data_IF_859067561101
#
_entry.id   IF_859067561101
#
_cell.length_a   1.000
_cell.length_b   1.000
_cell.length_c   1.000
_cell.angle_alpha   90.00
_cell.angle_beta   90.00
_cell.angle_gamma   90.00
#
_symmetry.space_group_name_H-M   'P 1'
#
loop_
_entity.id
_entity.type
_entity.pdbx_description
1 polymer ?
#
# COMPACT_ATOMS: atom_id res chain seq x y z
N UNK A 1 84.48 24.70 -33.47
CA UNK A 1 83.48 24.45 -32.41
C UNK A 1 82.26 24.85 -32.44
N UNK A 2 81.20 24.33 -33.26
CA UNK A 2 79.62 25.08 -33.26
C UNK A 2 78.76 24.05 -32.22
N UNK A 3 78.13 24.67 -31.44
CA UNK A 3 77.44 24.53 -30.11
C UNK A 3 75.99 24.45 -31.41
N UNK A 4 75.07 23.48 -31.26
CA UNK A 4 73.71 23.05 -31.76
C UNK A 4 72.67 23.20 -30.54
N UNK A 5 72.01 24.64 -30.63
CA UNK A 5 70.92 24.90 -29.71
C UNK A 5 70.05 23.87 -30.21
N UNK A 6 69.42 22.74 -29.27
CA UNK A 6 68.29 21.87 -29.39
C UNK A 6 66.88 22.84 -28.66
N UNK A 7 65.84 23.37 -29.18
CA UNK A 7 65.02 23.52 -29.07
C UNK A 7 63.43 22.98 -28.62
N UNK A 8 63.66 22.49 -27.71
CA UNK A 8 62.25 21.33 -26.75
C UNK A 8 61.12 22.21 -26.98
N UNK A 9 60.26 22.22 -28.17
CA UNK A 9 58.37 22.18 -28.57
C UNK A 9 57.82 21.45 -27.61
N UNK A 10 57.40 21.99 -26.21
CA UNK A 10 56.65 21.36 -25.05
C UNK A 10 55.35 21.54 -26.28
N UNK A 11 54.35 20.61 -26.45
CA UNK A 11 53.04 20.62 -26.72
C UNK A 11 52.62 20.67 -25.49
N UNK A 12 51.57 21.56 -25.28
CA UNK A 12 50.66 21.29 -24.17
C UNK A 12 49.18 20.82 -24.50
N UNK A 13 49.08 19.59 -23.79
CA UNK A 13 47.98 19.10 -24.49
C UNK A 13 46.37 19.44 -23.50
N UNK A 14 46.06 20.44 -24.20
CA UNK A 14 44.73 20.99 -23.50
C UNK A 14 43.65 19.53 -23.58
N UNK A 15 43.22 18.48 -22.14
CA UNK A 15 42.31 17.68 -22.14
C UNK A 15 40.98 18.47 -21.52
N UNK A 16 40.50 18.23 -23.18
CA UNK A 16 38.91 18.95 -22.55
C UNK A 16 37.68 17.87 -22.09
N UNK A 17 37.51 18.17 -20.48
CA UNK A 17 36.84 17.22 -19.55
C UNK A 17 35.22 17.95 -20.21
N UNK A 18 35.11 16.84 -20.69
CA UNK A 18 33.26 16.77 -21.16
C UNK A 18 32.73 16.52 -19.87
N UNK A 19 32.00 18.02 -19.03
CA UNK A 19 31.25 17.51 -18.01
C UNK A 19 29.94 16.63 -18.75
N UNK A 20 29.97 15.31 -18.10
CA UNK A 20 28.50 15.01 -17.88
C UNK A 20 27.59 15.60 -17.35
N UNK A 21 26.74 16.54 -17.72
CA UNK A 21 25.45 17.18 -16.77
C UNK A 21 24.62 15.37 -16.83
N UNK A 22 24.67 15.24 -15.31
CA UNK A 22 23.92 14.16 -15.28
C UNK A 22 22.26 14.43 -14.91
N UNK A 23 21.96 13.26 -15.38
CA UNK A 23 20.22 14.32 -15.76
C UNK A 23 19.72 14.47 -13.94
N UNK A 24 19.25 15.17 -13.65
CA UNK A 24 18.92 15.79 -12.91
C UNK A 24 17.21 14.57 -12.39
N UNK A 25 17.77 13.26 -11.41
CA UNK A 25 16.79 12.56 -11.40
C UNK A 25 14.85 12.92 -11.07
N UNK A 26 14.10 12.19 -12.03
CA UNK A 26 12.75 13.58 -11.83
C UNK A 26 12.50 12.93 -10.69
N UNK A 27 11.44 14.58 -10.44
CA UNK A 27 10.69 14.45 -9.20
C UNK A 27 9.98 13.29 -9.06
N UNK A 28 10.25 13.07 -7.51
CA UNK A 28 9.52 12.17 -7.14
C UNK A 28 8.07 11.87 -7.25
N UNK A 29 7.25 11.08 -7.75
CA UNK A 29 5.62 10.86 -7.56
C UNK A 29 5.13 11.37 -6.25
N UNK A 30 4.43 12.04 -5.84
CA UNK A 30 3.45 12.31 -4.99
C UNK A 30 2.02 11.37 -5.16
N UNK A 31 2.34 10.19 -3.76
CA UNK A 31 1.06 9.89 -3.77
C UNK A 31 -0.08 9.93 -2.92
N UNK A 32 -0.32 11.19 -2.72
CA UNK A 32 -1.49 12.06 -1.98
C UNK A 32 -3.27 11.55 -2.13
N UNK A 33 -2.97 11.91 -3.91
CA UNK A 33 -4.18 11.14 -4.17
C UNK A 33 -4.28 9.51 -4.52
N UNK A 34 -3.42 8.70 -4.28
CA UNK A 34 -3.50 7.55 -4.54
C UNK A 34 -4.96 6.67 -4.25
N UNK A 35 -5.19 6.73 -3.06
CA UNK A 35 -6.45 6.50 -2.38
C UNK A 35 -7.92 7.17 -2.74
N UNK A 36 -7.95 8.26 -4.15
CA UNK A 36 -8.57 9.35 -3.76
C UNK A 36 -9.99 7.70 -5.00
N UNK A 37 -9.84 7.39 -5.59
CA UNK A 37 -10.71 6.28 -6.29
C UNK A 37 -11.81 5.66 -5.24
N UNK A 38 -11.43 5.33 -3.78
CA UNK A 38 -12.17 4.59 -2.98
C UNK A 38 -13.17 6.01 -2.53
N UNK A 39 -13.91 6.99 -2.57
CA UNK A 39 -14.10 7.93 -2.21
C UNK A 39 -15.49 7.98 -2.95
N UNK A 40 -16.41 7.83 -1.76
CA UNK A 40 -17.79 7.78 -2.05
C UNK A 40 -18.64 6.19 -1.92
N UNK A 41 -19.30 5.87 -2.33
CA UNK A 41 -20.12 4.67 -1.70
C UNK A 41 -20.18 3.37 -2.42
N UNK A 42 -19.76 2.39 -2.14
CA UNK A 42 -19.88 0.97 -3.17
C UNK A 42 -20.42 0.08 -1.91
N UNK A 43 -20.86 -0.85 -3.09
CA UNK A 43 -21.20 -2.48 -2.77
C UNK A 43 -19.86 -2.73 -2.49
N UNK A 44 -19.74 -3.82 -1.57
CA UNK A 44 -18.64 -4.77 -1.24
C UNK A 44 -19.40 -6.20 -1.13
N UNK A 45 -18.36 -7.32 -2.11
CA UNK A 45 -18.40 -8.65 -1.86
C UNK A 45 -17.40 -9.06 -1.36
N UNK A 46 -17.74 -9.94 0.21
CA UNK A 46 -16.42 -10.41 0.43
C UNK A 46 -16.26 -11.80 0.66
N UNK A 47 -14.99 -12.59 0.73
CA UNK A 47 -15.07 -13.49 0.86
C UNK A 47 -13.84 -13.91 1.57
N UNK A 48 -13.68 -14.02 3.04
CA UNK A 48 -13.06 -14.73 4.22
C UNK A 48 -12.82 -15.76 4.44
N UNK A 49 -11.50 -16.37 4.73
CA UNK A 49 -11.26 -17.51 5.48
C UNK A 49 -10.89 -17.60 6.85
N UNK A 50 -12.26 -17.93 7.70
CA UNK A 50 -11.87 -18.21 9.39
C UNK A 50 -11.00 -18.22 9.87
N UNK A 51 -10.77 -20.23 9.03
CA UNK A 51 -9.52 -20.84 9.95
C UNK A 51 -7.78 -20.08 8.56
N UNK A 52 -7.39 -19.49 9.89
CA UNK A 52 -6.13 -19.03 9.01
C UNK A 52 -4.94 -19.67 9.42
N UNK A 53 -3.89 -19.84 8.38
CA UNK A 53 -2.69 -20.11 9.09
C UNK A 53 -2.24 -22.19 9.42
N UNK A 54 -3.65 -22.68 8.76
CA UNK A 54 -4.29 -24.25 9.32
C UNK A 54 -4.23 -25.10 8.00
N UNK A 55 -4.20 -24.05 6.53
CA UNK A 55 -4.39 -25.26 5.61
C UNK A 55 -5.74 -25.30 5.25
N UNK A 56 -6.74 -24.44 5.96
CA UNK A 56 -8.50 -24.58 5.52
C UNK A 56 -8.31 -23.62 3.96
N UNK A 57 -9.38 -24.43 3.54
CA UNK A 57 -10.46 -23.71 2.11
C UNK A 57 -11.88 -23.48 2.51
N UNK A 58 -11.81 -23.73 3.63
CA UNK A 58 -13.60 -23.03 4.10
C UNK A 58 -14.05 -21.29 3.81
N UNK A 59 -13.96 -20.57 3.03
CA UNK A 59 -14.61 -19.86 2.71
C UNK A 59 -15.43 -19.57 2.93
N UNK A 60 -16.20 -18.44 3.33
CA UNK A 60 -17.36 -17.74 3.98
C UNK A 60 -17.48 -16.45 2.99
N UNK A 61 -18.76 -16.33 2.79
CA UNK A 61 -19.08 -14.76 1.59
C UNK A 61 -20.00 -14.44 2.15
N UNK A 62 -20.12 -13.03 1.98
CA UNK A 62 -20.91 -12.09 2.41
C UNK A 62 -20.99 -10.86 1.58
N UNK A 63 -21.88 -10.11 1.48
CA UNK A 63 -22.28 -8.66 0.85
C UNK A 63 -22.36 -7.76 1.91
N UNK A 64 -22.03 -6.64 1.50
CA UNK A 64 -21.71 -5.09 2.55
C UNK A 64 -21.97 -4.38 1.73
N UNK A 65 -21.44 -3.01 2.63
CA UNK A 65 -21.72 -1.68 2.01
C UNK A 65 -20.17 -0.92 2.53
N UNK A 66 -19.39 -0.26 1.55
CA UNK A 66 -18.35 0.72 1.76
C UNK A 66 -18.22 2.53 2.22
N UNK A 67 -18.49 2.76 2.57
CA UNK A 67 -18.70 4.30 2.23
C UNK A 67 -16.92 5.25 2.75
N UNK A 68 -16.54 5.68 1.95
CA UNK A 68 -15.40 6.52 1.73
C UNK A 68 -15.63 8.06 1.89
N UNK A 69 -14.83 8.27 2.96
CA UNK A 69 -14.81 10.09 3.10
C UNK A 69 -13.72 11.11 2.89
N UNK A 70 -13.11 11.86 2.10
CA UNK A 70 -12.11 12.42 2.10
C UNK A 70 -11.45 13.30 3.34
N UNK A 71 -11.39 13.22 4.52
CA UNK A 71 -11.10 14.12 5.54
C UNK A 71 -10.81 15.80 5.26
N UNK A 72 -11.66 16.65 5.41
CA UNK A 72 -11.34 17.52 4.69
C UNK A 72 -10.43 17.66 3.45
N UNK A 73 -9.87 19.03 3.15
CA UNK A 73 -8.74 18.66 1.99
C UNK A 73 -7.49 18.40 2.25
N UNK A 74 -7.28 17.84 3.11
CA UNK A 74 -6.36 16.50 3.34
C UNK A 74 -5.97 15.40 2.79
N UNK A 75 -4.63 15.17 2.77
CA UNK A 75 -4.35 13.82 2.32
C UNK A 75 -4.57 12.52 3.35
N UNK A 76 -6.11 12.16 4.08
CA UNK A 76 -6.57 11.35 4.59
C UNK A 76 -8.01 10.86 4.16
N UNK A 77 -8.16 10.34 4.33
CA UNK A 77 -9.87 9.12 4.21
C UNK A 77 -10.16 8.72 5.21
N UNK A 78 -11.42 8.23 5.46
CA UNK A 78 -12.22 7.46 6.18
C UNK A 78 -12.89 6.73 5.82
N UNK A 79 -12.97 5.43 6.24
CA UNK A 79 -14.04 4.28 5.56
C UNK A 79 -15.02 3.94 6.97
N UNK A 80 -15.97 3.85 6.27
CA UNK A 80 -17.21 2.69 6.91
C UNK A 80 -17.67 1.96 6.67
N UNK A 81 -17.60 0.66 6.77
CA UNK A 81 -17.80 -0.48 6.38
C UNK A 81 -18.62 -1.23 7.24
N UNK A 82 -19.46 -1.73 6.69
CA UNK A 82 -21.05 -2.47 7.25
C UNK A 82 -21.35 -4.06 6.16
N UNK A 83 -21.49 -4.89 6.95
CA UNK A 83 -21.74 -5.95 6.32
C UNK A 83 -23.17 -6.35 7.43
N UNK A 84 -24.23 -6.45 7.30
CA UNK A 84 -25.54 -7.02 8.25
C UNK A 84 -26.08 -8.32 7.33
N UNK A 85 -26.05 -9.47 7.79
CA UNK A 85 -26.45 -10.62 7.40
C UNK A 85 -27.39 -11.33 8.43
N UNK A 86 -28.44 -11.60 8.71
CA UNK A 86 -29.28 -11.88 9.89
C UNK A 86 -29.52 -13.23 9.48
N UNK A 87 -29.46 -13.74 8.60
CA UNK A 87 -29.76 -15.58 8.12
C UNK A 87 -28.66 -15.98 8.78
N UNK A 88 -27.16 -15.46 8.59
CA UNK A 88 -26.07 -16.13 8.76
C UNK A 88 -25.61 -15.40 10.35
N UNK A 89 -26.38 -14.40 10.64
CA UNK A 89 -26.30 -14.23 12.00
C UNK A 89 -24.40 -13.56 12.29
N UNK A 90 -24.30 -12.72 10.89
CA UNK A 90 -23.73 -11.69 10.41
C UNK A 90 -23.66 -10.61 11.34
N UNK A 91 -22.61 -9.84 11.45
CA UNK A 91 -22.79 -8.20 11.71
C UNK A 91 -21.49 -7.56 11.92
N UNK A 92 -20.59 -7.05 10.62
CA UNK A 92 -19.75 -6.34 10.84
C UNK A 92 -19.59 -4.97 10.63
N UNK A 93 -19.37 -4.10 11.55
CA UNK A 93 -18.68 -3.07 11.51
C UNK A 93 -17.24 -2.73 11.29
N UNK A 94 -17.07 -1.86 10.56
CA UNK A 94 -15.28 -1.44 10.24
C UNK A 94 -15.16 -0.90 10.12
N UNK A 95 -14.16 0.43 10.43
CA UNK A 95 -13.57 1.62 10.67
C UNK A 95 -12.44 1.83 10.08
N UNK A 96 -11.82 2.48 9.14
CA UNK A 96 -10.39 2.64 8.66
C UNK A 96 -9.99 3.98 8.73
N UNK A 97 -8.84 4.05 8.83
CA UNK A 97 -8.47 5.65 8.45
C UNK A 97 -6.99 5.80 7.70
N UNK A 98 -7.41 6.13 6.84
CA UNK A 98 -5.70 6.32 5.82
C UNK A 98 -5.44 7.57 5.97
N UNK A 99 -3.98 7.48 6.63
CA UNK A 99 -3.28 9.27 6.06
C UNK A 99 -1.91 8.68 5.44
N UNK A 100 -1.56 9.96 4.68
CA UNK A 100 -0.72 10.04 4.00
C UNK A 100 0.27 11.09 4.41
N UNK A 101 1.42 10.43 4.15
CA UNK A 101 2.76 10.70 4.67
C UNK A 101 3.94 11.31 3.63
N UNK A 102 3.95 12.99 3.65
CA UNK A 102 4.69 13.29 2.43
C UNK A 102 6.07 13.71 2.24
N UNK A 103 6.72 12.98 3.53
CA UNK A 103 7.87 13.11 3.73
C UNK A 103 8.28 11.69 3.63
N UNK A 104 8.01 10.58 3.18
CA UNK A 104 7.92 9.21 3.00
C UNK A 104 7.14 9.05 2.11
N UNK A 105 6.52 9.54 1.64
CA UNK A 105 5.70 9.07 0.47
C UNK A 105 4.58 7.87 0.61
N UNK A 106 4.61 7.61 1.29
CA UNK A 106 3.65 6.14 2.00
C UNK A 106 2.10 6.71 3.18
N UNK A 107 1.25 5.77 2.56
CA UNK A 107 -0.09 5.33 3.46
C UNK A 107 0.18 4.99 4.37
N UNK A 108 -0.38 5.34 5.71
CA UNK A 108 -0.58 4.19 7.04
C UNK A 108 -2.15 3.83 6.87
N UNK A 109 -2.38 2.98 7.72
CA UNK A 109 -4.01 2.39 7.45
C UNK A 109 -4.15 2.12 8.86
N UNK A 110 -5.30 2.36 9.72
CA UNK A 110 -5.41 2.40 10.53
C UNK A 110 -6.40 1.57 10.80
N UNK A 111 -6.88 0.41 11.37
CA UNK A 111 -8.43 -0.20 12.34
C UNK A 111 -8.44 0.62 13.05
N UNK A 112 -10.01 1.22 13.64
CA UNK A 112 -10.78 1.28 14.23
C UNK A 112 -11.22 0.19 14.71
N UNK A 113 -10.46 -0.17 16.47
CA UNK A 113 -11.69 -1.27 16.95
C UNK A 113 -12.49 -0.35 17.99
N UNK A 114 -13.79 -0.04 17.69
CA UNK A 114 -14.82 0.56 18.31
C UNK A 114 -15.43 0.40 19.88
N UNK A 115 -15.18 -1.34 19.55
CA UNK A 115 -15.78 -2.17 20.80
C UNK A 115 -14.45 -1.80 22.01
N UNK A 116 -13.36 -2.18 21.66
CA UNK A 116 -12.73 -1.59 22.64
C UNK A 116 -12.21 0.06 22.80
N UNK A 117 -12.51 1.18 21.62
CA UNK A 117 -12.09 2.02 21.82
C UNK A 117 -10.44 2.33 21.27
N UNK A 118 -9.75 1.80 20.29
CA UNK A 118 -8.60 1.76 20.49
C UNK A 118 -8.39 1.29 18.71
N UNK A 119 -6.80 2.44 18.23
CA UNK A 119 -6.28 2.42 17.14
C UNK A 119 -5.56 0.99 17.03
N UNK A 120 -5.73 0.15 15.87
CA UNK A 120 -4.61 -1.05 15.40
C UNK A 120 -3.23 0.10 15.18
N UNK A 121 -2.49 -0.29 16.18
CA UNK A 121 -0.64 0.07 15.93
C UNK A 121 -0.09 -1.09 16.21
N UNK A 122 1.22 -0.88 15.59
CA UNK A 122 1.50 -0.02 14.42
C UNK A 122 0.43 -0.59 13.22
N UNK A 123 0.55 0.85 11.95
CA UNK A 123 -0.33 0.62 11.10
C UNK A 123 0.23 -0.15 9.94
N UNK A 124 -0.68 -0.51 9.27
CA UNK A 124 -0.31 -1.56 7.83
C UNK A 124 0.39 -0.23 6.86
N UNK A 125 1.60 -0.04 6.48
CA UNK A 125 2.43 0.95 5.87
C UNK A 125 2.40 0.51 4.49
N UNK A 126 2.27 1.50 3.35
CA UNK A 126 3.11 1.18 1.95
C UNK A 126 2.29 2.19 1.02
N UNK A 127 2.76 2.28 0.18
CA UNK A 127 2.52 2.53 -1.31
C UNK A 127 1.87 1.97 -2.21
N UNK A 128 1.40 2.86 -3.68
CA UNK A 128 1.25 2.62 -4.78
C UNK A 128 2.07 2.72 -5.83
N UNK A 129 2.11 1.61 -6.53
CA UNK A 129 2.68 1.76 -7.99
C UNK A 129 2.34 1.37 -8.98
N UNK A 130 2.10 2.28 -9.60
CA UNK A 130 0.69 2.20 -10.91
C UNK A 130 -0.86 2.02 -10.13
N UNK A 131 -1.15 1.21 -11.04
CA UNK A 131 -2.64 0.86 -10.45
C UNK A 131 -2.90 -0.30 -9.22
N UNK A 132 -1.59 -0.37 -8.62
CA UNK A 132 -1.25 -1.51 -7.71
C UNK A 132 -0.92 -0.97 -6.03
N UNK A 133 -1.46 -1.23 -5.24
CA UNK A 133 -0.89 -0.71 -3.90
C UNK A 133 -0.46 -1.94 -3.38
N UNK A 134 0.30 -1.33 -2.12
CA UNK A 134 0.98 -2.67 -1.09
C UNK A 134 1.54 -2.34 -0.32
N UNK A 135 0.94 -2.90 0.80
CA UNK A 135 1.01 -2.58 2.00
C UNK A 135 1.15 -3.62 2.96
N UNK A 136 2.04 -3.23 3.88
CA UNK A 136 2.35 -4.19 4.93
C UNK A 136 3.09 -4.52 6.21
N UNK A 137 2.80 -4.94 7.65
CA UNK A 137 2.31 -5.23 8.58
C UNK A 137 3.16 -5.87 9.67
N UNK A 138 3.42 -6.33 11.24
CA UNK A 138 4.07 -7.34 11.58
C UNK A 138 2.85 -7.15 12.98
N UNK A 139 2.25 -8.47 12.87
CA UNK A 139 1.08 -8.63 14.09
C UNK A 139 1.45 -9.83 14.62
N UNK A 140 0.43 -10.03 15.71
CA UNK A 140 0.51 -11.43 16.31
C UNK A 140 -0.83 -11.61 16.19
N UNK A 141 -1.09 -13.06 15.77
CA UNK A 141 -2.14 -13.76 15.49
C UNK A 141 -2.48 -15.53 16.31
N UNK A 142 -3.03 -15.38 17.15
CA UNK A 142 -3.00 -16.44 18.03
C UNK A 142 -1.82 -17.05 18.59
N UNK A 143 -1.10 -15.80 19.37
CA UNK A 143 -0.10 -16.18 20.28
C UNK A 143 1.03 -16.29 18.92
N UNK A 144 1.41 -16.16 17.94
CA UNK A 144 2.23 -16.53 16.67
C UNK A 144 2.22 -15.53 15.98
N UNK A 145 3.69 -14.45 15.51
CA UNK A 145 4.39 -13.33 14.98
C UNK A 145 3.83 -13.54 13.64
N UNK A 146 3.28 -13.35 12.94
CA UNK A 146 3.43 -12.87 11.39
C UNK A 146 3.71 -11.77 10.95
N UNK A 147 3.41 -12.12 9.43
CA UNK A 147 3.59 -10.87 8.45
C UNK A 147 2.09 -10.50 8.61
N UNK A 148 1.61 -9.43 7.80
CA UNK A 148 0.05 -9.43 6.95
C UNK A 148 0.91 -8.33 5.59
N UNK A 149 -0.17 -8.50 4.37
CA UNK A 149 0.11 -7.80 3.41
C UNK A 149 -1.28 -7.33 2.85
N UNK A 150 -1.61 -6.13 2.54
CA UNK A 150 -2.57 -5.80 1.87
C UNK A 150 -2.21 -5.36 0.13
N UNK A 151 -2.89 -5.85 -0.65
CA UNK A 151 -3.19 -5.62 -1.96
C UNK A 151 -4.17 -5.00 -2.30
N UNK A 152 -4.02 -3.67 -2.81
CA UNK A 152 -4.81 -2.85 -4.09
C UNK A 152 -4.59 -3.46 -5.38
N UNK A 153 -5.70 -4.19 -5.95
CA UNK A 153 -6.18 -4.24 -7.62
C UNK A 153 -7.04 -3.80 -8.45
N UNK A 154 -6.94 -4.28 -9.59
CA UNK A 154 -8.22 -3.77 -10.61
C UNK A 154 -8.58 -2.76 -10.31
N UNK A 155 -8.42 -1.98 -10.10
CA UNK A 155 -8.66 -0.15 -9.54
C UNK A 155 -9.50 0.67 -10.70
N UNK A 156 -10.46 0.72 -11.01
CA UNK A 156 -11.15 1.40 -11.91
C UNK A 156 -12.26 2.50 -11.46
N UNK A 157 -12.31 3.40 -12.31
CA UNK A 157 -13.80 4.42 -11.59
C UNK A 157 -14.96 3.46 -11.00
N UNK A 158 -15.29 1.87 -11.08
CA UNK A 158 -15.96 1.35 -11.08
C UNK A 158 -16.18 0.04 -9.91
N UNK A 159 -14.62 -0.10 -9.83
CA UNK A 159 -14.09 -1.60 -8.99
C UNK A 159 -13.28 -1.13 -8.63
N UNK A 160 -12.72 -2.30 -7.72
CA UNK A 160 -11.85 -2.20 -7.10
C UNK A 160 -11.50 -3.37 -5.91
N UNK A 161 -10.33 -3.83 -6.38
CA UNK A 161 -10.54 -4.96 -5.48
C UNK A 161 -8.99 -4.95 -3.79
N UNK A 162 -9.10 -5.53 -2.93
CA UNK A 162 -8.88 -5.75 -1.76
C UNK A 162 -8.46 -6.59 -0.70
N UNK A 163 -7.15 -7.21 -1.16
CA UNK A 163 -6.91 -8.87 -0.67
C UNK A 163 -5.93 -8.68 0.69
N UNK A 164 -5.78 -9.48 1.37
CA UNK A 164 -4.98 -9.30 2.80
C UNK A 164 -4.75 -10.86 2.72
N UNK A 165 -3.21 -11.17 3.02
CA UNK A 165 -2.44 -12.61 3.11
C UNK A 165 -2.09 -12.26 4.26
N UNK A 166 -1.36 -13.81 5.30
CA UNK A 166 -0.90 -13.54 6.18
C UNK A 166 0.70 -14.62 5.80
N UNK A 167 1.60 -14.06 6.40
CA UNK A 167 2.92 -15.13 6.17
C UNK A 167 3.04 -15.36 7.87
N UNK A 168 3.47 -17.02 7.93
CA UNK A 168 3.94 -17.40 9.54
C UNK A 168 5.50 -17.67 9.19
N UNK A 169 6.31 -17.62 8.42
CA UNK A 169 7.13 -18.55 7.63
C UNK A 169 8.34 -16.54 7.55
N UNK A 170 8.16 -15.64 7.74
CA UNK A 170 8.50 -15.03 7.28
C UNK A 170 8.69 -14.16 5.91
N UNK A 171 7.25 -14.33 5.17
CA UNK A 171 7.44 -13.67 3.97
C UNK A 171 7.68 -14.85 2.83
N UNK A 172 8.40 -16.26 3.29
CA UNK A 172 8.86 -17.01 2.09
C UNK A 172 6.85 -17.58 1.32
N UNK A 173 6.51 -17.82 2.06
CA UNK A 173 4.94 -18.34 1.75
C UNK A 173 3.68 -17.06 1.95
N UNK A 174 2.51 -17.28 1.09
CA UNK A 174 1.74 -15.95 1.94
C UNK A 174 -0.23 -16.94 1.84
N UNK A 175 -0.32 -16.79 3.07
CA UNK A 175 -2.22 -17.16 2.89
C UNK A 175 -3.22 -16.06 2.28
N UNK A 176 -3.65 -16.35 1.45
CA UNK A 176 -4.64 -14.68 1.32
C UNK A 176 -6.08 -15.42 2.04
N UNK A 177 -6.46 -15.00 2.96
CA UNK A 177 -7.35 -15.27 3.81
C UNK A 177 -9.09 -13.55 3.90
N UNK A 178 -8.68 -12.81 2.96
CA UNK A 178 -9.92 -11.77 3.05
C UNK A 178 -9.57 -11.40 1.83
N UNK A 179 -10.88 -11.32 0.78
CA UNK A 179 -10.92 -10.64 -0.32
C UNK A 179 -12.08 -9.69 -0.27
N UNK A 180 -12.09 -8.68 -0.55
CA UNK A 180 -13.54 -7.53 -0.64
C UNK A 180 -13.24 -7.01 -2.71
N UNK A 181 -14.27 -7.21 -2.84
CA UNK A 181 -14.36 -6.49 -4.18
C UNK A 181 -14.96 -5.63 -4.37
N UNK A 182 -15.32 -4.44 -4.56
CA UNK A 182 -15.67 -3.19 -4.46
C UNK A 182 -16.58 -2.93 -5.61
N UNK A 183 -17.64 -2.67 -6.10
CA UNK A 183 -18.72 -2.23 -7.23
C UNK A 183 -19.46 -1.12 -7.01
N UNK A 184 -19.15 -0.10 -7.99
CA UNK A 184 -20.58 0.80 -8.55
C UNK A 184 -21.13 1.14 -9.53
#
# INVERSE_FOLDING_TARGET
>A
MKLQSMYWLSILQFTLAAAIAGESPAPARDGSHDFDFLIGNWKAHVRRLPDRLVGSNNWIEYDGISNHKKLLDSNANFEQFEVDNPQKHLHIKAQTLRLYNPDTRQWSIYLLDLAKGVLSVPPVVGEFNGNRGEFYDQEQYKGRAILVRYFWLNISLKSARMEQSFSADGGKTWETNWICELTR
#
